data_IF_129560704325
#
_entry.id   IF_129560704325
#
_cell.length_a   1.000
_cell.length_b   1.000
_cell.length_c   1.000
_cell.angle_alpha   90.00
_cell.angle_beta   90.00
_cell.angle_gamma   90.00
#
_symmetry.space_group_name_H-M   'P 1'
#
loop_
_entity.id
_entity.type
_entity.pdbx_description
1 polymer ?
#
# COMPACT_ATOMS: atom_id res chain seq x y z
N UNK A 1 1.81 -30.81 -5.03
CA UNK A 1 1.00 -29.90 -5.59
C UNK A 1 -0.12 -29.63 -5.98
N UNK A 2 -1.11 -29.56 -5.14
CA UNK A 2 -2.64 -28.56 -5.11
C UNK A 2 -2.46 -28.15 -6.35
N UNK A 3 -3.31 -28.62 -7.13
CA UNK A 3 -3.81 -28.05 -8.83
C UNK A 3 -4.12 -26.50 -8.18
N UNK A 4 -3.25 -25.45 -8.66
CA UNK A 4 -4.35 -24.64 -8.43
C UNK A 4 -5.98 -23.80 -9.09
N UNK A 5 -6.25 -23.39 -8.33
CA UNK A 5 -7.81 -22.74 -8.86
C UNK A 5 -7.69 -22.25 -10.38
N UNK A 6 -8.04 -22.70 -11.76
CA UNK A 6 -8.08 -21.74 -12.73
C UNK A 6 -9.21 -21.14 -12.87
N UNK A 7 -9.28 -19.90 -12.87
CA UNK A 7 -10.56 -18.90 -13.70
C UNK A 7 -10.70 -18.72 -15.23
N UNK A 8 -11.33 -19.68 -16.16
CA UNK A 8 -11.33 -19.91 -17.15
C UNK A 8 -11.33 -18.54 -17.87
N UNK A 9 -12.24 -17.40 -17.26
CA UNK A 9 -12.59 -15.77 -17.42
C UNK A 9 -11.58 -15.68 -17.87
N UNK A 10 -11.47 -14.91 -19.14
CA UNK A 10 -10.60 -13.60 -19.82
C UNK A 10 -11.42 -12.44 -19.82
N UNK A 11 -10.43 -11.92 -18.93
CA UNK A 11 -11.06 -10.64 -18.75
C UNK A 11 -10.52 -9.74 -19.56
N UNK A 12 -10.95 -8.14 -20.35
CA UNK A 12 -10.06 -7.43 -21.04
C UNK A 12 -9.11 -6.48 -20.82
N UNK A 13 -9.47 -6.33 -19.11
CA UNK A 13 -8.18 -5.56 -18.49
C UNK A 13 -8.34 -6.71 -17.26
N UNK A 14 -6.74 -6.60 -16.38
CA UNK A 14 -6.60 -7.33 -15.38
C UNK A 14 -5.85 -5.79 -14.81
N UNK A 15 -6.43 -5.51 -13.40
CA UNK A 15 -5.32 -4.18 -12.59
C UNK A 15 -3.96 -5.09 -11.70
N UNK A 16 -3.07 -5.04 -11.67
CA UNK A 16 -2.37 -5.67 -10.62
C UNK A 16 -1.90 -4.05 -9.31
N UNK A 17 -2.77 -4.23 -8.23
CA UNK A 17 -2.80 -3.34 -7.31
C UNK A 17 -3.71 -2.91 -7.25
N UNK A 18 -4.23 -2.82 -5.92
CA UNK A 18 -5.68 -2.00 -6.03
C UNK A 18 -5.85 -0.57 -4.66
N UNK A 19 -4.47 0.12 -4.96
CA UNK A 19 -4.39 1.18 -4.80
C UNK A 19 -4.91 2.21 -5.29
N UNK A 20 -5.02 4.02 -4.62
CA UNK A 20 -5.51 4.80 -5.55
C UNK A 20 -5.74 5.10 -7.37
N UNK A 21 -3.97 4.59 -7.85
CA UNK A 21 -4.09 4.47 -9.45
C UNK A 21 -4.90 3.63 -10.08
N UNK A 22 -4.39 1.70 -9.21
CA UNK A 22 -5.70 1.25 -9.32
C UNK A 22 -7.02 1.38 -8.95
N UNK A 23 -7.82 1.98 -8.53
CA UNK A 23 -9.20 1.63 -8.54
C UNK A 23 -9.66 3.02 -9.32
N UNK A 24 -8.86 4.17 -9.69
CA UNK A 24 -9.14 5.02 -10.76
C UNK A 24 -9.14 4.20 -12.15
N UNK A 25 -8.06 3.42 -12.02
CA UNK A 25 -7.88 2.75 -13.59
C UNK A 25 -9.08 1.42 -13.66
N UNK A 26 -9.27 0.83 -12.90
CA UNK A 26 -10.70 0.07 -12.72
C UNK A 26 -11.61 0.72 -13.25
N UNK A 27 -11.94 1.88 -12.64
CA UNK A 27 -13.44 3.05 -13.02
C UNK A 27 -13.34 3.20 -14.24
N UNK A 28 -11.70 3.45 -14.83
CA UNK A 28 -11.99 4.06 -16.26
C UNK A 28 -11.78 2.84 -16.93
N UNK A 29 -11.45 1.41 -16.99
CA UNK A 29 -11.84 0.65 -17.27
C UNK A 29 -13.43 0.32 -17.55
N UNK A 30 -14.14 0.68 -16.17
CA UNK A 30 -15.42 0.38 -16.42
C UNK A 30 -16.11 1.06 -17.48
N UNK A 31 -15.87 2.75 -17.80
CA UNK A 31 -16.35 3.80 -18.43
C UNK A 31 -16.23 3.49 -20.05
N UNK A 32 -15.11 2.31 -20.10
CA UNK A 32 -14.43 1.77 -21.90
C UNK A 32 -15.42 0.56 -21.63
N UNK A 33 -16.42 0.27 -21.16
CA UNK A 33 -17.42 -0.89 -20.99
C UNK A 33 -16.24 -2.29 -21.21
N UNK A 34 -15.58 -2.07 -20.44
CA UNK A 34 -14.16 -3.62 -20.52
C UNK A 34 -14.38 -3.96 -19.20
N UNK A 35 -14.62 -5.92 -19.36
CA UNK A 35 -14.45 -6.39 -18.12
C UNK A 35 -13.09 -6.33 -17.36
N UNK A 36 -13.10 -5.96 -16.30
CA UNK A 36 -12.08 -5.25 -15.00
C UNK A 36 -12.22 -6.17 -13.92
N UNK A 37 -10.86 -6.75 -13.45
CA UNK A 37 -10.49 -7.67 -12.77
C UNK A 37 -9.54 -6.94 -11.71
N UNK A 38 -9.42 -6.80 -10.70
CA UNK A 38 -8.23 -6.39 -9.33
C UNK A 38 -7.79 -7.48 -8.42
N UNK A 39 -6.58 -7.59 -8.54
CA UNK A 39 -5.77 -8.29 -7.94
C UNK A 39 -4.88 -7.86 -7.08
N UNK A 40 -4.99 -7.69 -5.98
CA UNK A 40 -4.51 -6.84 -4.62
C UNK A 40 -4.14 -7.92 -3.72
N UNK A 41 -2.74 -7.97 -3.04
CA UNK A 41 -2.06 -8.63 -2.10
C UNK A 41 -2.26 -8.62 -0.64
N UNK A 42 -3.02 -7.15 -0.61
CA UNK A 42 -3.80 -6.97 0.33
C UNK A 42 -4.86 -7.26 1.09
N UNK A 43 -5.22 -7.34 2.38
CA UNK A 43 -6.77 -7.87 2.75
C UNK A 43 -7.63 -6.86 2.24
N UNK A 44 -7.27 -5.56 1.90
CA UNK A 44 -8.50 -4.52 1.67
C UNK A 44 -8.02 -3.54 0.35
N UNK A 45 -8.80 -3.02 -0.23
CA UNK A 45 -7.85 -1.66 -1.65
C UNK A 45 -7.79 -0.58 -0.88
N UNK A 46 -7.20 0.10 -1.54
CA UNK A 46 -6.43 1.28 -0.88
C UNK A 46 -5.04 1.57 -1.20
N UNK A 47 -4.17 0.37 -1.02
CA UNK A 47 -3.35 0.55 -1.23
C UNK A 47 -1.97 1.19 0.41
N UNK A 48 -1.15 1.72 0.03
CA UNK A 48 -0.79 2.45 1.05
C UNK A 48 -1.54 3.50 1.87
N UNK A 49 -2.51 4.12 1.17
CA UNK A 49 -3.06 5.05 1.99
C UNK A 49 -4.18 4.64 3.25
N UNK A 50 -4.55 3.25 2.49
CA UNK A 50 -5.75 2.48 4.01
C UNK A 50 -4.68 1.94 4.87
N UNK A 51 -3.12 1.44 4.28
CA UNK A 51 -2.40 0.42 4.78
C UNK A 51 -1.66 1.35 6.03
N UNK A 52 -0.94 2.60 5.67
CA UNK A 52 0.26 3.22 6.03
C UNK A 52 -0.75 4.27 7.01
N UNK A 53 -1.69 5.27 6.54
CA UNK A 53 -1.50 6.52 6.72
C UNK A 53 -3.15 7.35 6.22
N UNK A 54 -3.87 6.33 6.82
CA UNK A 54 -5.70 6.35 6.55
C UNK A 54 -6.26 8.02 7.07
N UNK A 55 -5.41 8.07 8.16
CA UNK A 55 -6.13 9.39 8.83
C UNK A 55 -4.98 10.49 8.62
N UNK A 56 -4.24 10.79 7.88
CA UNK A 56 -3.72 11.45 7.43
C UNK A 56 -4.04 12.21 6.34
N UNK A 57 -3.89 13.84 6.32
CA UNK A 57 -4.84 15.05 5.38
C UNK A 57 -3.95 14.82 4.17
N UNK A 58 -4.11 14.42 2.82
CA UNK A 58 -3.63 15.03 1.75
C UNK A 58 -3.65 16.47 1.18
N UNK A 59 -2.75 16.86 0.11
CA UNK A 59 -3.41 18.60 0.31
C UNK A 59 -3.19 18.74 -1.54
N UNK A 60 -2.67 17.22 -2.16
CA UNK A 60 -2.43 17.80 -3.64
C UNK A 60 -2.95 16.91 -4.77
N UNK A 61 -4.17 16.31 -4.11
CA UNK A 61 -5.10 15.93 -4.99
C UNK A 61 -6.28 16.58 -5.72
N UNK A 62 -6.03 17.25 -6.64
CA UNK A 62 -6.93 18.14 -7.89
C UNK A 62 -8.42 17.88 -7.39
N UNK A 63 -9.00 19.08 -6.95
CA UNK A 63 -10.76 19.10 -6.18
C UNK A 63 -10.98 18.79 -4.90
N UNK A 64 -9.72 18.49 -3.88
CA UNK A 64 -9.74 19.08 -2.77
C UNK A 64 -8.52 19.49 -2.62
N UNK A 65 -9.70 20.84 -1.71
CA UNK A 65 -8.56 21.54 -0.38
C UNK A 65 -7.73 20.66 0.40
N UNK A 66 -8.26 20.07 1.08
CA UNK A 66 -7.60 18.55 2.42
C UNK A 66 -8.86 17.54 1.89
N UNK A 67 -8.09 16.19 2.11
CA UNK A 67 -9.30 15.31 2.16
C UNK A 67 -8.47 14.36 2.92
N UNK A 68 -8.55 13.71 3.88
CA UNK A 68 -7.98 12.14 4.49
C UNK A 68 -8.35 11.62 3.59
N UNK A 69 -6.65 10.41 4.12
CA UNK A 69 -6.09 9.09 3.08
C UNK A 69 -7.16 8.11 2.83
N UNK A 70 -8.04 7.76 3.95
CA UNK A 70 -9.06 6.96 3.84
C UNK A 70 -10.24 7.43 3.08
N UNK A 71 -10.76 8.34 3.05
CA UNK A 71 -12.09 9.37 2.49
C UNK A 71 -11.81 9.65 0.78
N UNK A 72 -10.62 9.51 0.63
CA UNK A 72 -9.88 9.56 -0.21
C UNK A 72 -10.31 8.09 -1.41
N UNK A 73 -10.10 6.60 -0.57
CA UNK A 73 -9.94 5.58 -1.06
C UNK A 73 -11.59 5.50 -0.91
N UNK A 74 -12.56 5.52 -0.32
CA UNK A 74 -13.97 5.56 -0.24
C UNK A 74 -14.12 5.87 -1.24
N UNK A 75 -14.07 7.08 -1.33
CA UNK A 75 -14.72 8.23 -2.85
C UNK A 75 -14.46 7.01 -4.11
N UNK A 76 -13.15 6.74 -4.53
CA UNK A 76 -12.51 5.69 -5.12
C UNK A 76 -13.29 4.26 -5.64
N UNK A 77 -13.79 4.16 -4.07
CA UNK A 77 -14.62 2.50 -4.04
C UNK A 77 -15.82 3.02 -5.01
N UNK A 78 -16.29 3.84 -4.09
CA UNK A 78 -17.91 4.21 -4.60
C UNK A 78 -17.71 4.45 -5.88
N UNK A 79 -16.91 4.72 -7.02
CA UNK A 79 -16.24 4.75 -8.09
C UNK A 79 -16.54 3.69 -8.42
N UNK A 80 -16.01 3.14 -8.14
CA UNK A 80 -15.60 1.65 -9.17
C UNK A 80 -16.75 0.23 -8.91
N UNK A 81 -17.65 0.73 -7.95
CA UNK A 81 -18.91 -0.01 -8.02
C UNK A 81 -20.04 0.49 -8.53
N UNK A 82 -19.78 1.55 -9.42
CA UNK A 82 -21.11 1.47 -10.51
C UNK A 82 -20.81 1.21 -11.76
N UNK A 83 -19.53 -0.21 -11.98
CA UNK A 83 -18.86 -0.95 -13.19
C UNK A 83 -18.82 -2.86 -12.06
N UNK A 84 -18.92 -2.56 -10.78
CA UNK A 84 -18.74 -3.99 -10.14
C UNK A 84 -17.43 -4.99 -10.84
N UNK A 85 -16.45 -4.38 -10.83
CA UNK A 85 -15.24 -5.24 -11.40
C UNK A 85 -15.19 -6.30 -9.89
N UNK A 86 -14.83 -7.40 -10.97
CA UNK A 86 -14.12 -8.43 -10.16
C UNK A 86 -12.64 -8.02 -9.04
N UNK A 87 -12.63 -8.79 -8.03
CA UNK A 87 -12.13 -7.85 -6.59
C UNK A 87 -11.33 -9.54 -6.36
N UNK A 88 -9.64 -9.65 -6.61
CA UNK A 88 -9.05 -10.36 -5.67
C UNK A 88 -8.47 -9.91 -4.64
N UNK A 89 -9.04 -10.19 -3.08
CA UNK A 89 -7.75 -9.65 -2.19
C UNK A 89 -7.30 -10.94 -2.02
N UNK A 90 -5.60 -10.67 -1.08
CA UNK A 90 -4.69 -11.13 -0.09
C UNK A 90 -4.30 -12.41 -1.34
N UNK A 91 -3.78 -11.82 -2.51
CA UNK A 91 -3.85 -12.64 -3.46
C UNK A 91 -2.71 -11.49 -4.11
N UNK A 92 -1.39 -12.77 -4.39
CA UNK A 92 0.33 -12.08 -4.76
C UNK A 92 0.15 -12.49 -6.31
N UNK A 93 0.36 -11.80 -7.20
CA UNK A 93 0.66 -12.25 -8.07
C UNK A 93 2.57 -12.64 -8.51
N UNK A 94 3.02 -13.78 -8.97
CA UNK A 94 3.84 -14.41 -9.40
C UNK A 94 4.48 -14.36 -10.28
N UNK A 95 3.78 -14.64 -11.64
CA UNK A 95 4.41 -14.66 -12.67
C UNK A 95 3.10 -13.94 -13.66
N UNK A 96 3.35 -13.53 -15.01
CA UNK A 96 3.24 -13.47 -16.43
C UNK A 96 3.73 -13.92 -17.45
N UNK A 97 2.79 -15.13 -18.42
CA UNK A 97 2.97 -14.98 -19.38
C UNK A 97 2.12 -15.05 -20.94
N UNK A 98 2.68 -14.75 -21.48
CA UNK A 98 2.04 -14.71 -22.65
C UNK A 98 1.49 -15.78 -23.05
N UNK A 99 0.12 -16.33 -23.91
CA UNK A 99 -0.49 -17.34 -23.98
C UNK A 99 -0.16 -16.95 -26.29
N UNK A 100 -0.87 -18.50 -26.77
CA UNK A 100 -0.51 -18.89 -28.31
C UNK A 100 -1.50 -17.93 -28.88
N UNK A 101 -3.12 -17.78 -28.11
CA UNK A 101 -3.75 -17.10 -28.42
C UNK A 101 -3.58 -15.35 -28.18
N UNK A 102 -2.22 -15.10 -27.84
CA UNK A 102 -2.18 -13.77 -27.41
C UNK A 102 -2.73 -13.19 -25.92
N UNK A 103 -3.87 -14.08 -25.35
CA UNK A 103 -3.93 -13.61 -24.11
C UNK A 103 -2.51 -13.62 -23.34
N UNK A 104 -3.00 -13.14 -21.57
CA UNK A 104 -1.87 -12.97 -20.49
C UNK A 104 -2.48 -14.06 -19.59
N UNK A 105 -2.02 -15.03 -18.99
CA UNK A 105 -1.83 -15.88 -18.25
C UNK A 105 -1.10 -15.41 -17.07
N UNK A 106 -2.07 -15.48 -15.77
CA UNK A 106 -1.34 -14.24 -14.80
C UNK A 106 -1.63 -15.55 -13.37
N UNK A 107 -0.35 -16.04 -12.74
CA UNK A 107 -0.34 -16.91 -11.95
C UNK A 107 -0.07 -16.33 -10.79
N UNK A 108 -0.76 -16.54 -9.85
CA UNK A 108 -0.71 -16.24 -8.46
C UNK A 108 -0.48 -16.95 -7.74
N UNK A 109 -0.76 -16.70 -5.96
CA UNK A 109 -0.52 -17.35 -4.95
C UNK A 109 -1.67 -18.93 -4.98
N UNK A 110 -2.66 -18.01 -5.29
CA UNK A 110 -4.36 -18.51 -5.03
C UNK A 110 -4.70 -19.17 -6.18
N UNK A 111 -4.26 -18.85 -7.86
CA UNK A 111 -4.87 -19.06 -9.02
C UNK A 111 -3.97 -18.73 -9.74
N UNK A 112 -4.75 -18.94 -11.20
CA UNK A 112 -4.42 -18.70 -12.40
C UNK A 112 -5.75 -17.81 -13.01
N UNK A 113 -5.43 -16.62 -13.67
CA UNK A 113 -6.20 -16.16 -14.19
C UNK A 113 -5.89 -15.71 -15.30
N UNK A 114 -6.61 -15.33 -16.48
CA UNK A 114 -6.56 -15.01 -17.87
C UNK A 114 -7.02 -13.42 -18.07
N UNK A 115 -6.10 -12.86 -19.24
CA UNK A 115 -6.65 -11.50 -19.78
C UNK A 115 -6.30 -10.88 -20.86
N UNK A 116 -6.70 -9.98 -21.43
CA UNK A 116 -6.34 -9.73 -22.84
C UNK A 116 -5.23 -8.03 -22.71
N UNK A 117 -4.94 -7.60 -21.73
CA UNK A 117 -4.36 -6.73 -21.38
C UNK A 117 -4.00 -6.94 -19.77
N UNK A 118 -2.80 -5.89 -19.05
CA UNK A 118 -2.18 -5.94 -17.92
C UNK A 118 -1.92 -4.94 -17.73
N UNK A 119 -2.09 -3.78 -16.62
CA UNK A 119 -2.07 -2.80 -15.80
C UNK A 119 -1.79 -2.25 -14.51
N UNK A 120 -0.17 -2.81 -14.57
CA UNK A 120 0.50 -2.83 -12.84
C UNK A 120 0.57 -1.17 -12.42
N UNK A 121 -0.29 -1.34 -11.22
CA UNK A 121 -0.28 -0.14 -10.62
C UNK A 121 0.07 -0.38 -9.21
N UNK A 122 0.95 -1.09 -9.19
CA UNK A 122 1.59 -1.61 -7.72
C UNK A 122 2.42 -0.65 -7.04
N UNK A 123 2.33 0.91 -7.03
CA UNK A 123 2.55 1.63 -6.22
C UNK A 123 4.62 1.09 -6.26
N UNK A 124 4.90 1.35 -5.05
CA UNK A 124 6.57 0.77 -4.72
C UNK A 124 6.80 -0.52 -5.17
N UNK A 125 5.37 -1.50 -5.50
CA UNK A 125 5.77 -2.64 -5.41
C UNK A 125 4.96 -3.61 -3.71
N UNK A 126 5.46 -4.64 -3.67
CA UNK A 126 5.42 -5.59 -2.48
C UNK A 126 6.07 -4.71 -1.18
N UNK A 127 5.63 -4.25 -0.27
CA UNK A 127 5.52 -3.19 0.75
C UNK A 127 5.72 -4.54 2.18
N UNK A 128 6.74 -5.11 2.30
CA UNK A 128 6.85 -5.19 3.82
C UNK A 128 7.38 -4.43 5.51
N UNK A 129 6.62 -4.79 6.17
CA UNK A 129 6.78 -3.93 7.54
C UNK A 129 8.23 -4.30 7.65
N UNK A 130 9.63 -3.48 8.05
CA UNK A 130 10.23 -4.01 8.84
C UNK A 130 10.07 -4.92 10.01
N UNK A 131 10.48 -5.50 10.57
CA UNK A 131 9.83 -6.21 11.66
C UNK A 131 10.80 -6.04 12.59
N UNK A 132 10.15 -5.88 14.43
CA UNK A 132 10.66 -6.46 15.30
C UNK A 132 11.60 -7.72 15.01
N UNK A 133 12.81 -7.72 15.61
CA UNK A 133 13.88 -8.59 15.61
C UNK A 133 14.03 -9.40 17.00
N UNK A 134 12.81 -10.69 17.00
CA UNK A 134 12.54 -11.15 18.24
C UNK A 134 12.20 -12.28 17.87
N UNK A 135 12.57 -13.93 18.59
CA UNK A 135 11.97 -14.79 18.15
C UNK A 135 10.64 -15.23 17.85
N UNK A 136 9.87 -14.72 18.59
CA UNK A 136 8.34 -15.04 19.19
C UNK A 136 7.86 -13.80 18.58
N UNK A 137 8.01 -12.43 17.74
CA UNK A 137 7.09 -11.05 16.76
C UNK A 137 6.23 -11.98 15.93
N UNK A 138 6.36 -12.98 14.88
CA UNK A 138 5.33 -13.26 14.60
C UNK A 138 3.99 -13.91 15.46
N UNK A 139 4.37 -14.29 16.38
CA UNK A 139 3.08 -14.78 17.17
C UNK A 139 2.44 -13.68 17.81
N UNK A 140 2.91 -12.76 18.25
CA UNK A 140 2.57 -11.44 18.65
C UNK A 140 1.43 -10.76 17.65
N UNK A 141 1.84 -10.71 16.13
CA UNK A 141 1.32 -10.02 14.83
C UNK A 141 0.19 -10.63 15.17
N UNK A 142 -0.57 -11.43 15.67
CA UNK A 142 -1.95 -12.04 15.90
C UNK A 142 -2.82 -11.90 16.78
N UNK A 143 -2.01 -11.02 17.85
CA UNK A 143 -2.55 -10.57 19.15
C UNK A 143 -2.34 -9.24 19.36
N UNK A 144 -1.24 -8.23 19.52
CA UNK A 144 -1.01 -7.17 20.44
C UNK A 144 0.24 -6.41 19.83
N UNK A 145 1.11 -6.73 18.75
CA UNK A 145 1.67 -6.17 18.01
C UNK A 145 1.55 -6.12 16.64
N UNK A 146 1.56 -4.27 16.49
CA UNK A 146 1.18 -4.13 15.53
C UNK A 146 2.33 -3.60 14.10
N UNK A 147 2.06 -3.64 13.21
CA UNK A 147 3.13 -2.80 12.17
C UNK A 147 2.01 -1.98 11.09
N UNK A 148 0.36 -2.03 11.01
CA UNK A 148 0.03 -0.89 10.70
C UNK A 148 -1.08 -1.19 11.94
N UNK A 149 -1.79 0.79 11.86
CA UNK A 149 -2.61 0.99 12.53
C UNK A 149 -4.48 1.18 11.62
N UNK A 150 -5.12 0.35 11.23
CA UNK A 150 -6.13 0.40 10.65
C UNK A 150 -7.56 0.93 11.81
N UNK A 151 -7.53 1.40 12.79
CA UNK A 151 -7.90 1.74 13.59
C UNK A 151 -7.95 2.24 14.92
N UNK A 152 -7.57 3.75 15.44
CA UNK A 152 -7.35 4.66 16.51
C UNK A 152 -8.47 4.35 17.06
N UNK A 153 -9.28 3.62 17.29
CA UNK A 153 -10.44 3.44 18.97
C UNK A 153 -10.04 2.22 19.79
N UNK A 154 -9.52 1.21 18.72
CA UNK A 154 -8.57 0.14 19.09
C UNK A 154 -7.98 0.38 20.31
N UNK A 155 -7.16 1.20 20.36
CA UNK A 155 -6.34 1.55 20.98
C UNK A 155 -6.44 2.35 22.73
N UNK A 156 -7.73 2.96 22.41
CA UNK A 156 -8.48 3.45 23.36
C UNK A 156 -8.29 3.10 25.06
N UNK A 157 -7.99 4.03 25.39
CA UNK A 157 -7.81 3.66 27.37
C UNK A 157 -6.98 2.65 27.44
N UNK A 158 -5.59 2.48 26.36
CA UNK A 158 -4.98 1.59 26.41
C UNK A 158 -3.04 2.35 26.69
N UNK A 159 -2.68 1.02 27.02
CA UNK A 159 -0.88 1.63 27.04
C UNK A 159 -0.11 1.34 26.07
N UNK A 160 0.50 2.11 25.13
CA UNK A 160 0.77 2.14 23.79
C UNK A 160 2.47 2.07 23.59
N UNK A 161 2.95 1.52 23.02
CA UNK A 161 4.45 1.34 22.90
C UNK A 161 4.49 1.77 21.74
N UNK A 162 4.92 2.89 20.98
CA UNK A 162 5.75 2.76 19.33
C UNK A 162 7.15 2.79 19.02
N UNK A 163 7.73 2.12 18.66
CA UNK A 163 9.06 1.73 17.88
C UNK A 163 9.08 2.56 16.81
N UNK A 164 10.38 3.25 16.04
CA UNK A 164 10.32 4.04 15.93
C UNK A 164 10.97 5.96 16.43
N UNK A 165 11.67 6.34 14.72
CA UNK A 165 11.85 7.73 14.76
C UNK A 165 11.71 8.29 13.52
N UNK A 166 11.17 8.05 12.70
CA UNK A 166 10.28 8.52 11.19
C UNK A 166 9.06 9.84 11.90
N UNK A 167 8.66 9.82 10.54
CA UNK A 167 7.34 10.69 10.19
C UNK A 167 6.54 10.10 10.93
N UNK A 168 6.62 8.75 10.18
CA UNK A 168 5.25 7.86 11.03
C UNK A 168 5.28 7.54 12.45
N UNK A 169 6.61 7.24 12.67
CA UNK A 169 6.07 6.94 14.68
C UNK A 169 6.00 8.30 15.30
N UNK A 170 6.37 9.33 15.05
CA UNK A 170 5.68 10.26 15.59
C UNK A 170 4.42 11.20 14.99
N UNK A 171 3.79 10.96 13.97
CA UNK A 171 2.40 11.08 13.61
C UNK A 171 1.78 10.46 14.08
N UNK A 172 2.09 8.41 14.15
CA UNK A 172 0.98 8.03 15.58
C UNK A 172 1.13 8.11 16.94
N UNK A 173 2.55 8.91 17.47
CA UNK A 173 2.23 8.73 18.93
C UNK A 173 0.94 10.15 18.69
N UNK A 174 1.76 11.32 17.94
CA UNK A 174 0.40 12.30 18.37
C UNK A 174 -0.99 11.80 18.07
N UNK A 175 -1.34 11.20 16.99
CA UNK A 175 -2.81 10.47 16.73
C UNK A 175 -3.26 9.79 18.07
N UNK A 176 -2.58 9.32 18.67
CA UNK A 176 -2.72 8.37 19.43
C UNK A 176 -2.53 8.83 21.37
N UNK A 177 -1.63 9.85 21.49
CA UNK A 177 -1.92 10.51 22.77
C UNK A 177 -3.43 11.10 23.53
N UNK A 178 -4.35 11.61 22.58
CA UNK A 178 -5.50 12.18 22.97
C UNK A 178 -6.51 11.01 23.67
N UNK A 179 -5.96 9.75 23.03
CA UNK A 179 -7.24 8.55 22.84
C UNK A 179 -6.40 7.55 23.93
N UNK A 180 -5.26 6.91 23.63
CA UNK A 180 -4.77 5.99 24.90
C UNK A 180 -4.58 6.62 26.09
N UNK A 181 -4.53 5.93 27.11
CA UNK A 181 -4.05 6.08 28.58
C UNK A 181 -3.09 6.54 28.60
N UNK A 182 -1.58 5.97 28.42
CA UNK A 182 -0.54 6.55 27.55
C UNK A 182 0.27 5.89 26.83
N UNK A 183 1.10 6.76 26.12
CA UNK A 183 1.97 6.57 24.71
C UNK A 183 3.28 6.98 25.26
N UNK A 184 3.90 5.66 24.74
CA UNK A 184 5.73 5.53 25.10
C UNK A 184 6.04 5.67 23.34
N UNK A 185 7.06 6.46 22.96
CA UNK A 185 7.77 6.11 21.92
C UNK A 185 9.55 6.44 22.18
N UNK A 186 9.16 4.65 21.33
CA UNK A 186 11.05 4.04 21.80
C UNK A 186 11.65 4.67 20.43
N UNK A 187 12.82 5.19 20.30
CA UNK A 187 13.70 5.79 19.45
C UNK A 187 15.41 5.44 19.95
N UNK A 188 16.45 4.55 19.16
CA UNK A 188 17.63 4.19 19.29
C UNK A 188 18.24 5.31 18.87
N UNK A 189 18.38 6.23 18.56
CA UNK A 189 18.93 7.84 18.37
C UNK A 189 18.52 9.07 18.82
N UNK A 190 18.78 9.95 19.60
CA UNK A 190 18.88 11.01 20.62
C UNK A 190 18.42 11.90 19.47
N UNK A 191 17.99 11.68 18.00
CA UNK A 191 17.31 12.36 16.76
C UNK A 191 16.62 11.64 16.13
N UNK A 192 15.66 12.49 16.12
CA UNK A 192 14.45 11.83 15.14
C UNK A 192 14.59 12.48 14.08
N UNK A 193 14.13 11.44 12.63
CA UNK A 193 14.20 11.97 11.40
C UNK A 193 12.85 12.15 10.64
N UNK A 194 11.71 12.62 11.82
CA UNK A 194 10.59 13.29 11.42
C UNK A 194 10.49 14.68 11.16
N UNK A 195 9.84 15.55 10.58
CA UNK A 195 9.63 17.11 10.47
C UNK A 195 9.83 17.60 11.75
N UNK A 196 10.78 18.57 12.30
CA UNK A 196 11.18 19.34 12.99
C UNK A 196 10.13 19.56 13.86
N UNK A 197 8.87 20.57 13.14
CA UNK A 197 7.86 20.61 14.05
C UNK A 197 7.08 19.78 14.29
N UNK A 198 6.82 18.51 14.17
CA UNK A 198 6.44 17.92 14.57
C UNK A 198 7.00 16.89 15.56
N UNK A 199 7.86 16.52 15.35
CA UNK A 199 8.93 16.71 16.66
C UNK A 199 9.13 17.35 17.94
N UNK A 200 8.95 18.90 17.92
CA UNK A 200 8.60 19.91 18.59
C UNK A 200 6.97 19.52 19.06
N UNK A 201 6.27 19.71 18.18
CA UNK A 201 4.83 19.26 18.97
C UNK A 201 4.65 17.89 19.86
N UNK A 202 5.31 16.77 19.21
CA UNK A 202 5.46 15.71 20.69
C UNK A 202 6.01 15.70 21.61
N UNK A 203 7.16 16.63 21.55
CA UNK A 203 8.13 16.91 22.57
C UNK A 203 7.06 17.59 23.74
N UNK A 204 6.17 18.80 23.48
CA UNK A 204 5.36 19.74 24.09
C UNK A 204 4.40 18.59 24.74
N UNK A 205 3.83 17.19 24.48
CA UNK A 205 2.64 16.95 24.43
C UNK A 205 2.83 15.88 25.91
N UNK A 206 1.89 14.49 25.89
CA UNK A 206 2.05 14.16 26.93
C UNK A 206 2.72 12.57 26.62
N UNK A 207 3.25 12.52 25.32
CA UNK A 207 3.49 11.06 24.93
C UNK A 207 5.29 11.28 26.11
N UNK A 208 5.69 10.21 26.47
CA UNK A 208 6.84 9.81 26.78
C UNK A 208 7.71 9.27 26.24
N UNK A 209 8.57 10.54 25.85
CA UNK A 209 10.05 9.92 24.70
C UNK A 209 11.04 9.59 25.14
N UNK A 210 11.53 7.96 24.85
CA UNK A 210 12.42 7.26 25.46
C UNK A 210 13.94 7.65 24.26
N UNK A 211 14.35 8.19 24.09
CA UNK A 211 15.77 8.29 23.49
C UNK A 211 16.79 8.10 24.32
N UNK A 212 18.17 7.54 23.80
CA UNK A 212 18.07 6.68 22.83
C UNK A 212 18.03 5.43 23.23
N UNK A 213 17.20 4.62 23.38
CA UNK A 213 16.58 2.97 23.69
C UNK A 213 16.65 2.26 22.69
N UNK A 214 17.28 0.67 22.94
CA UNK A 214 16.42 0.02 21.91
C UNK A 214 15.55 -1.31 22.65
N UNK A 215 14.74 -1.83 21.91
CA UNK A 215 14.42 -3.00 22.60
C UNK A 215 15.35 -4.42 22.90
N UNK A 216 15.39 -4.64 24.45
CA UNK A 216 16.33 -5.79 25.00
C UNK A 216 15.41 -7.09 24.77
N UNK A 217 14.45 -7.34 25.73
CA UNK A 217 13.23 -8.55 26.22
C UNK A 217 11.85 -7.82 26.22
N UNK A 218 11.16 -9.07 25.93
CA UNK A 218 9.64 -8.78 26.00
C UNK A 218 9.43 -9.90 26.93
N UNK A 219 8.39 -9.38 27.71
CA UNK A 219 7.39 -10.43 28.33
C UNK A 219 5.98 -11.03 27.89
N UNK A 220 5.44 -11.89 28.05
CA UNK A 220 4.30 -12.27 27.33
C UNK A 220 3.96 -13.19 28.22
N UNK A 221 2.17 -13.11 28.12
CA UNK A 221 1.23 -14.18 29.22
C UNK A 221 0.34 -14.48 27.89
N UNK A 222 0.32 -15.64 27.68
CA UNK A 222 -0.98 -16.49 26.65
C UNK A 222 -1.00 -15.81 25.65
N UNK A 223 0.10 -15.58 24.87
CA UNK A 223 0.56 -15.03 23.65
C UNK A 223 0.43 -13.50 23.32
N UNK A 224 0.28 -12.52 24.43
CA UNK A 224 0.24 -11.34 24.24
C UNK A 224 1.65 -10.96 25.11
N UNK A 225 1.92 -9.53 24.21
CA UNK A 225 2.92 -8.78 25.13
C UNK A 225 2.45 -8.10 26.18
N UNK A 226 2.92 -8.13 27.29
CA UNK A 226 2.40 -7.64 28.41
C UNK A 226 3.53 -6.69 29.36
N UNK A 227 4.67 -7.02 28.71
CA UNK A 227 6.15 -5.37 29.03
C UNK A 227 6.77 -6.14 28.43
N UNK A 228 7.60 -4.48 28.30
CA UNK A 228 8.90 -4.09 27.31
C UNK A 228 10.13 -4.29 28.17
N UNK A 229 11.05 -4.89 27.95
CA UNK A 229 12.70 -4.09 28.58
C UNK A 229 12.97 -3.06 27.69
N UNK A 230 13.04 -2.49 27.56
CA UNK A 230 14.14 -1.37 27.08
C UNK A 230 15.51 -1.16 27.51
N UNK A 231 16.86 -0.88 26.84
CA UNK A 231 17.96 -0.77 27.49
C UNK A 231 18.71 0.56 26.20
N UNK A 232 19.28 1.50 27.44
CA UNK A 232 19.72 2.98 27.35
C UNK A 232 21.13 2.38 26.15
N UNK A 233 21.00 2.92 24.88
CA UNK A 233 22.21 2.60 23.84
C UNK A 233 23.79 3.15 24.24
N UNK A 234 24.01 3.71 25.36
CA UNK A 234 25.09 4.01 25.78
C UNK A 234 25.20 3.72 27.41
N UNK A 235 24.69 4.07 28.20
CA UNK A 235 24.39 3.50 29.81
C UNK A 235 24.15 1.87 29.97
N UNK A 236 23.36 1.22 29.08
CA UNK A 236 23.21 0.22 29.62
C UNK A 236 22.21 -0.30 30.57
N UNK A 237 21.64 0.76 30.76
CA UNK A 237 20.53 0.93 31.77
C UNK A 237 19.33 0.44 31.37
N UNK A 238 18.31 -0.70 31.95
CA UNK A 238 17.65 -1.54 31.31
C UNK A 238 16.43 -0.59 32.39
N UNK A 239 14.94 -0.70 31.47
CA UNK A 239 13.92 0.22 31.54
C UNK A 239 12.82 -0.74 31.45
N UNK A 240 11.96 -1.00 32.38
CA UNK A 240 10.54 -2.00 31.94
C UNK A 240 9.40 -1.27 31.80
N UNK A 241 8.90 -1.48 30.94
CA UNK A 241 7.35 -0.49 30.15
C UNK A 241 6.37 -1.74 30.46
N UNK A 242 5.74 -1.42 31.25
CA UNK A 242 4.11 -2.47 31.47
C UNK A 242 3.54 -1.79 29.89
N UNK A 243 2.55 -2.58 28.95
CA UNK A 243 1.94 -2.41 27.79
C UNK A 243 1.39 -3.29 27.24
N UNK A 244 -0.38 -2.62 26.78
CA UNK A 244 -1.20 -3.69 26.48
C UNK A 244 -1.28 -3.51 24.68
N UNK A 245 -0.41 -2.56 23.77
CA UNK A 245 -0.40 -2.65 22.19
C UNK A 245 0.94 -2.05 21.94
N UNK A 246 1.37 -2.63 20.91
CA UNK A 246 2.94 -2.29 20.60
C UNK A 246 3.17 -1.65 19.06
N UNK A 247 3.06 -0.95 18.78
CA UNK A 247 3.10 -0.74 17.26
C UNK A 247 4.65 0.02 16.64
N UNK A 248 5.06 -0.87 15.89
CA UNK A 248 6.48 -1.00 15.16
C UNK A 248 6.57 -0.05 13.91
N UNK A 249 7.07 0.94 13.47
CA UNK A 249 7.33 2.40 12.77
C UNK A 249 8.97 2.20 12.28
N UNK A 250 9.21 0.81 11.59
CA UNK A 250 11.05 0.65 11.53
C UNK A 250 10.82 1.08 9.97
N UNK A 251 9.85 1.53 9.40
CA UNK A 251 9.50 1.88 7.96
C UNK A 251 8.94 0.26 6.89
N UNK A 252 9.08 0.73 5.97
CA UNK A 252 9.17 -0.50 4.97
C UNK A 252 10.20 -1.06 3.72
N UNK A 253 10.53 -2.43 3.57
CA UNK A 253 11.03 -2.75 2.69
C UNK A 253 10.74 -2.64 1.16
N UNK A 254 10.55 -1.84 0.40
CA UNK A 254 9.81 -2.02 -1.09
C UNK A 254 10.53 -2.92 -2.16
N UNK A 255 9.94 -3.95 -2.49
CA UNK A 255 10.22 -4.66 -3.30
C UNK A 255 9.39 -4.71 -4.96
N UNK A 256 10.04 -4.95 -5.97
CA UNK A 256 9.11 -5.55 -7.02
C UNK A 256 8.71 -6.42 -7.11
N UNK A 257 9.30 -7.56 -6.43
CA UNK A 257 9.30 -8.83 -6.45
C UNK A 257 9.51 -9.37 -7.23
N UNK A 258 8.14 -10.57 -7.81
CA UNK A 258 8.50 -11.43 -8.98
C UNK A 258 8.45 -10.33 -10.06
N UNK A 259 7.96 -9.37 -10.00
CA UNK A 259 7.81 -8.26 -11.75
C UNK A 259 9.30 -8.46 -12.38
N UNK A 260 10.58 -8.27 -11.00
CA UNK A 260 11.54 -8.73 -11.81
C UNK A 260 11.57 -9.52 -13.19
N UNK A 261 10.97 -10.74 -12.79
CA UNK A 261 11.46 -12.09 -14.03
C UNK A 261 10.56 -11.91 -15.13
N UNK A 262 9.87 -10.88 -15.11
CA UNK A 262 8.91 -10.73 -16.17
C UNK A 262 8.94 -10.13 -17.70
N UNK A 263 10.27 -10.19 -17.66
CA UNK A 263 10.44 -9.49 -18.84
C UNK A 263 10.40 -8.21 -19.04
N UNK A 264 10.26 -7.33 -18.22
CA UNK A 264 9.51 -5.77 -18.37
C UNK A 264 10.96 -5.18 -17.90
N UNK A 265 11.41 -4.03 -18.81
CA UNK A 265 12.48 -3.19 -18.69
C UNK A 265 12.22 -2.47 -17.23
N UNK A 266 12.71 -2.13 -16.59
CA UNK A 266 13.55 -1.54 -15.51
C UNK A 266 13.94 -0.67 -15.19
N UNK A 267 14.03 0.29 -14.62
CA UNK A 267 14.99 1.45 -13.80
C UNK A 267 14.86 1.89 -12.50
N UNK A 268 15.73 1.53 -11.64
CA UNK A 268 16.00 1.68 -9.91
C UNK A 268 14.43 1.50 -9.51
N UNK A 269 14.15 -0.08 -9.73
CA UNK A 269 12.90 -0.63 -9.30
C UNK A 269 11.73 0.41 -9.61
N UNK A 270 11.53 0.69 -10.61
CA UNK A 270 10.53 1.05 -11.30
C UNK A 270 10.44 0.65 -12.97
N UNK A 271 8.99 0.37 -13.14
CA UNK A 271 8.68 -0.25 -14.67
C UNK A 271 8.88 1.06 -15.39
N UNK A 272 10.16 0.81 -16.66
CA UNK A 272 10.26 2.01 -18.06
C UNK A 272 8.74 1.40 -18.71
N UNK A 273 7.88 2.92 -19.12
CA UNK A 273 6.83 3.57 -19.70
C UNK A 273 7.30 4.40 -21.05
N UNK A 274 6.54 4.55 -21.75
CA UNK A 274 6.52 5.45 -22.71
C UNK A 274 5.44 6.32 -22.89
N UNK A 275 4.57 7.41 -23.49
CA UNK A 275 4.04 7.82 -23.36
C UNK A 275 2.54 7.51 -23.40
N UNK A 276 2.53 6.19 -23.67
CA UNK A 276 1.01 5.39 -23.68
C UNK A 276 1.27 4.65 -22.33
N UNK A 277 2.18 4.84 -21.91
CA UNK A 277 1.84 3.85 -19.99
C UNK A 277 2.40 2.82 -20.83
N UNK A 278 2.58 2.14 -22.07
CA UNK A 278 3.27 1.13 -22.39
C UNK A 278 4.44 0.60 -21.65
N UNK A 279 4.68 -0.45 -21.28
CA UNK A 279 6.05 -1.22 -21.00
C UNK A 279 6.81 -1.81 -22.40
N UNK A 280 8.10 -2.67 -21.86
CA UNK A 280 8.61 -3.11 -22.76
C UNK A 280 7.91 -4.52 -23.63
N UNK A 281 7.08 -4.96 -22.71
CA UNK A 281 6.00 -6.38 -23.12
C UNK A 281 5.02 -5.83 -23.28
N UNK A 282 4.31 -6.30 -24.96
CA UNK A 282 3.18 -5.83 -25.43
C UNK A 282 1.82 -6.80 -24.79
N UNK A 283 0.85 -5.66 -24.86
CA UNK A 283 -0.28 -6.02 -24.02
C UNK A 283 0.13 -5.78 -22.48
N UNK A 284 0.87 -5.38 -21.88
CA UNK A 284 1.14 -4.50 -20.29
C UNK A 284 1.68 -3.14 -20.25
N UNK A 285 0.95 -3.02 -19.48
CA UNK A 285 1.22 -0.88 -19.43
C UNK A 285 1.54 -1.02 -17.41
N UNK A 286 1.73 0.18 -17.16
CA UNK A 286 1.70 0.59 -16.11
C UNK A 286 1.50 1.94 -15.32
N UNK A 287 0.89 2.49 -14.20
CA UNK A 287 0.90 3.37 -14.02
C UNK A 287 1.04 3.58 -12.64
N UNK A 288 1.23 5.05 -12.15
CA UNK A 288 1.12 5.16 -10.64
C UNK A 288 2.68 5.45 -10.47
N UNK A 289 3.12 5.40 -9.36
CA UNK A 289 4.49 5.28 -8.70
C UNK A 289 5.36 4.22 -8.93
N UNK A 290 4.37 3.10 -9.48
CA UNK A 290 5.52 1.85 -10.43
C UNK A 290 5.90 2.19 -11.50
N UNK A 291 6.01 2.82 -12.29
CA UNK A 291 5.90 3.53 -13.27
C UNK A 291 7.13 4.73 -13.28
N UNK A 292 7.93 4.81 -14.26
CA UNK A 292 8.80 5.72 -14.91
C UNK A 292 8.70 5.96 -15.96
N UNK A 293 9.40 7.31 -16.48
CA UNK A 293 9.66 8.09 -17.83
C UNK A 293 10.56 9.17 -17.58
N UNK A 294 11.19 9.95 -18.57
CA UNK A 294 11.73 11.10 -18.35
C UNK A 294 10.78 12.30 -17.63
N UNK A 295 11.32 12.77 -15.86
CA UNK A 295 10.26 14.01 -15.71
C UNK A 295 8.83 13.43 -14.86
N UNK A 296 9.38 11.80 -14.57
CA UNK A 296 8.20 11.49 -14.07
C UNK A 296 8.05 12.07 -12.07
N UNK A 297 7.15 12.57 -11.88
CA UNK A 297 6.81 12.68 -10.78
C UNK A 297 5.74 11.84 -10.03
N UNK A 298 6.04 11.07 -8.63
CA UNK A 298 5.13 10.25 -7.83
C UNK A 298 4.87 10.95 -7.13
N UNK A 299 3.26 11.04 -7.60
CA UNK A 299 2.08 11.52 -7.08
C UNK A 299 0.89 10.98 -7.23
N UNK A 300 -0.16 11.20 -6.64
CA UNK A 300 -1.64 9.92 -6.53
C UNK A 300 -2.28 11.00 -7.77
N UNK A 301 -2.29 12.53 -7.97
CA UNK A 301 -2.62 13.24 -9.45
C UNK A 301 -1.80 12.68 -10.27
N UNK A 302 -0.51 12.69 -10.42
CA UNK A 302 0.12 12.17 -11.79
C UNK A 302 -0.46 10.20 -11.53
N UNK A 303 -0.75 9.54 -11.04
CA UNK A 303 -1.61 8.17 -11.19
C UNK A 303 -2.19 8.74 -12.07
N UNK A 304 -3.46 9.39 -11.06
CA UNK A 304 -4.75 9.63 -11.78
C UNK A 304 -4.36 10.22 -13.31
N UNK A 305 -3.67 10.98 -13.94
CA UNK A 305 -3.88 10.91 -14.93
C UNK A 305 -3.31 10.40 -15.94
N UNK A 306 -2.30 9.07 -15.50
CA UNK A 306 -1.52 7.91 -16.35
C UNK A 306 -2.73 6.90 -16.24
N UNK A 307 -3.24 6.51 -15.57
CA UNK A 307 -4.46 5.42 -15.89
C UNK A 307 -5.35 6.04 -16.45
N UNK A 308 -6.15 6.74 -16.83
CA UNK A 308 -7.02 6.76 -18.53
C UNK A 308 -6.38 6.79 -19.30
N UNK A 309 -4.49 7.23 -19.77
CA UNK A 309 -3.84 7.07 -20.74
C UNK A 309 -3.36 5.12 -21.24
N UNK A 310 -3.12 4.26 -19.60
CA UNK A 310 -3.12 3.29 -20.20
C UNK A 310 -4.00 2.26 -19.76
N UNK A 311 -5.68 2.54 -19.80
CA UNK A 311 -6.50 2.02 -20.19
C UNK A 311 -6.91 2.01 -21.48
N UNK A 312 -6.88 3.44 -22.16
CA UNK A 312 -7.60 4.03 -23.22
C UNK A 312 -6.51 3.18 -24.40
N UNK A 313 -5.05 3.09 -24.09
CA UNK A 313 -4.07 2.57 -24.70
C UNK A 313 -4.33 1.09 -25.07
N UNK A 314 -4.31 0.21 -23.47
CA UNK A 314 -4.76 -0.81 -23.82
C UNK A 314 -6.07 -1.37 -24.09
N UNK A 315 -7.02 -0.62 -24.43
CA UNK A 315 -8.23 -0.81 -24.98
C UNK A 315 -8.00 -1.12 -27.20
N UNK A 316 -7.46 0.23 -27.46
CA UNK A 316 -6.92 0.09 -28.53
C UNK A 316 -5.75 -1.11 -29.10
N UNK A 317 -5.08 -1.87 -28.15
CA UNK A 317 -4.54 -2.82 -28.30
C UNK A 317 -5.29 -4.32 -28.18
N UNK A 318 -6.36 -4.18 -27.49
CA UNK A 318 -7.15 -5.47 -27.43
C UNK A 318 -8.17 -5.15 -28.67
N UNK A 319 -8.82 -3.95 -28.74
CA UNK A 319 -9.51 -3.94 -30.61
C UNK A 319 -8.74 -2.49 -31.01
N UNK A 320 -8.18 -3.12 -32.04
CA UNK A 320 -7.45 -1.66 -32.75
C UNK A 320 -8.64 -0.97 -33.55
N UNK A 321 -9.89 -1.46 -33.58
CA UNK A 321 -10.83 -0.68 -34.14
C UNK A 321 -11.33 0.28 -33.04
N UNK A 322 -11.37 0.48 -32.31
CA UNK A 322 -11.64 0.92 -30.48
C UNK A 322 -10.87 2.53 -30.80
N UNK A 323 -12.04 3.84 -30.59
CA UNK A 323 -11.69 5.19 -30.66
C UNK A 323 -10.39 4.98 -29.27
N UNK A 324 -9.40 5.93 -29.60
CA UNK A 324 -8.58 6.02 -28.20
C UNK A 324 -8.78 7.05 -27.46
N UNK A 325 -9.36 8.07 -27.56
CA UNK A 325 -10.23 8.70 -27.59
C UNK A 325 -11.86 8.57 -26.57
N UNK A 326 -11.98 8.36 -26.04
CA UNK A 326 -13.11 8.00 -25.31
C UNK A 326 -14.38 9.29 -25.87
N UNK A 327 -15.57 9.12 -25.32
CA UNK A 327 -16.58 10.18 -25.53
C UNK A 327 -16.45 10.87 -23.97
N UNK A 328 -17.05 11.88 -23.83
CA UNK A 328 -17.04 12.57 -22.65
C UNK A 328 -18.28 11.78 -20.95
N UNK A 329 -17.46 11.69 -20.21
CA UNK A 329 -18.10 11.42 -18.92
C UNK A 329 -19.84 11.75 -18.87
N UNK A 330 -19.71 13.04 -19.19
CA UNK A 330 -20.67 13.92 -18.81
C UNK A 330 -22.22 13.52 -19.48
N UNK A 331 -21.80 12.43 -20.81
CA UNK A 331 -22.60 12.18 -21.88
C UNK A 331 -23.26 10.33 -21.25
N UNK A 332 -22.87 10.22 -20.46
CA UNK A 332 -23.03 8.72 -19.87
C UNK A 332 -23.59 9.17 -18.38
N UNK A 333 -25.24 8.44 -18.50
CA UNK A 333 -25.77 8.24 -17.14
C UNK A 333 -25.13 6.90 -16.58
N UNK A 334 -24.67 7.38 -15.31
CA UNK A 334 -23.93 6.37 -14.67
C UNK A 334 -24.75 6.23 -12.97
#
# INVERSE_FOLDING_TARGET
>A
LSSLKRDEQVYDLTIIGGGPAGLFTAFYGGMRQASVKIIESMPQLGGQLSALYPEKYIYDVAGFPKVRAQELVDGLKKQISHFNPTICLEEKVEDVAKQADGSLEITTDKGVHYSKAIIITAGVGAFEPRRLEHPDSMSFEKTNLHYFVTDLNAFKDKRVVLFGGGDSAVDWAMMLEPIAKEVHIVHRRDKFRAHEHSVENMMASRVNVLTPYELSSIQSDQGRITSLTIEHSTSKELTEIEVDDVIVNFGFISSLGPIKNWGIQLEKNSIVVNSKMETSVPGIYAAGDIATYPGKVKLIAVGFGEAPTAVNNAIAYINPNAKLQPGHSSSMNL
#
